data_IF_938899182662
#
_entry.id   IF_938899182662
#
_cell.length_a   1.000
_cell.length_b   1.000
_cell.length_c   1.000
_cell.angle_alpha   90.00
_cell.angle_beta   90.00
_cell.angle_gamma   90.00
#
_symmetry.space_group_name_H-M   'P 1'
#
loop_
_entity.id
_entity.type
_entity.pdbx_description
1 polymer ?
#
# COMPACT_ATOMS: atom_id res chain seq x y z
N UNK A 1 3.65 16.33 12.45
CA UNK A 1 3.15 15.33 12.33
C UNK A 1 2.23 14.68 13.42
N UNK A 2 0.61 14.33 12.89
CA UNK A 2 -0.17 14.11 13.83
C UNK A 2 -0.04 12.30 13.80
N UNK A 3 -0.10 11.84 14.91
CA UNK A 3 0.35 10.39 15.22
C UNK A 3 -0.98 9.71 14.63
N UNK A 4 -1.79 9.96 14.18
CA UNK A 4 -2.79 8.97 13.43
C UNK A 4 -2.55 9.45 12.20
N UNK A 5 -1.67 9.92 11.27
CA UNK A 5 -1.21 10.13 10.00
C UNK A 5 -0.23 9.89 9.73
N UNK A 6 0.60 9.68 10.41
CA UNK A 6 2.19 8.82 10.93
C UNK A 6 1.65 7.27 10.91
N UNK A 7 0.77 7.17 11.57
CA UNK A 7 0.13 5.49 11.50
C UNK A 7 -0.17 4.98 10.37
N UNK A 8 -1.55 5.98 9.50
CA UNK A 8 -2.10 5.39 8.25
C UNK A 8 -0.59 5.42 7.08
N UNK A 9 -0.07 5.93 7.28
CA UNK A 9 1.42 5.45 5.93
C UNK A 9 2.42 4.25 6.71
N UNK A 10 2.28 4.50 7.78
CA UNK A 10 3.08 3.08 8.11
C UNK A 10 2.61 1.76 8.14
N UNK A 11 1.12 1.86 7.93
CA UNK A 11 0.23 0.42 7.93
C UNK A 11 0.14 -0.09 6.65
N UNK A 12 0.07 1.41 5.27
CA UNK A 12 0.05 1.47 4.14
C UNK A 12 1.25 0.69 3.22
N UNK A 13 2.37 0.97 4.09
CA UNK A 13 3.69 0.67 3.45
C UNK A 13 3.65 -0.56 4.18
N UNK A 14 3.48 -1.17 5.16
CA UNK A 14 3.34 -2.20 5.72
C UNK A 14 2.65 -3.42 4.49
N UNK A 15 1.42 -2.89 4.46
CA UNK A 15 0.81 -4.07 3.80
C UNK A 15 1.10 -3.96 2.22
N UNK A 16 1.68 -2.87 1.42
CA UNK A 16 2.06 -3.03 0.04
C UNK A 16 3.55 -3.67 -0.22
N UNK A 17 4.23 -3.59 0.84
CA UNK A 17 5.41 -4.06 1.24
C UNK A 17 5.13 -5.84 1.36
N UNK A 18 4.35 -6.15 2.13
CA UNK A 18 4.14 -7.36 2.36
C UNK A 18 3.20 -7.56 0.47
N UNK A 19 2.19 -7.16 -0.16
CA UNK A 19 1.98 -7.43 -1.33
C UNK A 19 3.63 -7.54 -2.00
N UNK A 20 4.62 -6.53 -2.36
CA UNK A 20 5.34 -6.48 -2.86
C UNK A 20 6.41 -8.36 -2.83
N UNK A 21 6.41 -8.02 -1.44
CA UNK A 21 7.33 -9.28 -1.18
C UNK A 21 6.57 -11.15 -1.23
N UNK A 22 5.44 -10.78 -1.66
CA UNK A 22 4.93 -12.09 -1.44
C UNK A 22 3.61 -12.16 -3.27
N UNK A 23 4.28 -10.82 -3.99
CA UNK A 23 4.16 -11.03 -5.36
C UNK A 23 3.99 -12.77 -6.17
N UNK A 24 3.00 -12.56 -7.13
CA UNK A 24 3.15 -14.01 -8.02
C UNK A 24 4.41 -13.72 -8.73
N UNK A 25 5.01 -12.76 -9.50
CA UNK A 25 6.09 -12.25 -10.51
C UNK A 25 6.83 -10.97 -10.08
N UNK A 26 7.59 -10.56 -10.86
CA UNK A 26 8.77 -9.80 -10.74
C UNK A 26 7.74 -8.58 -11.66
N UNK A 27 6.92 -8.60 -11.96
CA UNK A 27 6.12 -7.64 -12.91
C UNK A 27 5.37 -6.89 -11.89
N UNK A 28 4.67 -7.78 -11.26
CA UNK A 28 3.61 -8.05 -10.04
C UNK A 28 4.23 -7.18 -8.99
N UNK A 29 5.79 -7.47 -7.92
CA UNK A 29 6.56 -6.85 -7.38
C UNK A 29 6.85 -5.29 -7.48
N UNK A 30 7.36 -5.40 -8.68
CA UNK A 30 7.85 -3.90 -9.52
C UNK A 30 6.75 -2.77 -9.13
N UNK A 31 5.14 -3.54 -9.67
CA UNK A 31 4.22 -2.58 -9.56
C UNK A 31 3.73 -1.88 -8.02
N UNK A 32 3.88 -3.25 -7.02
CA UNK A 32 3.63 -2.89 -5.55
C UNK A 32 4.69 -1.91 -4.77
N UNK A 33 6.05 -2.05 -5.49
CA UNK A 33 7.32 -1.09 -5.29
C UNK A 33 6.99 0.38 -5.82
N UNK A 34 6.25 0.41 -6.99
CA UNK A 34 5.78 1.56 -7.42
C UNK A 34 4.71 2.14 -6.62
N UNK A 35 3.72 1.70 -6.03
CA UNK A 35 2.66 1.95 -5.46
C UNK A 35 3.30 2.39 -3.88
N UNK A 36 4.43 2.19 -3.67
CA UNK A 36 5.00 2.80 -2.49
C UNK A 36 5.90 3.86 -2.74
N UNK A 37 6.44 3.50 -3.62
CA UNK A 37 7.06 5.44 -4.33
C UNK A 37 6.19 6.43 -4.26
N UNK A 38 5.15 6.22 -4.81
CA UNK A 38 3.94 7.13 -4.62
C UNK A 38 3.59 7.16 -3.72
N UNK A 39 3.66 6.47 -2.71
CA UNK A 39 3.03 6.40 -1.29
C UNK A 39 3.97 7.44 -0.32
N UNK A 40 5.08 7.17 -0.80
CA UNK A 40 6.64 7.81 0.18
C UNK A 40 6.51 9.21 -0.48
N UNK A 41 6.14 9.29 -1.72
CA UNK A 41 6.07 11.32 -2.26
C UNK A 41 5.18 12.43 -1.80
N UNK A 42 4.40 11.68 -1.34
CA UNK A 42 3.12 11.90 -0.38
C UNK A 42 3.57 12.54 1.33
N UNK A 43 4.53 12.11 1.40
CA UNK A 43 5.23 12.10 2.99
C UNK A 43 6.33 12.20 2.81
N UNK A 44 7.20 13.61 3.01
CA UNK A 44 8.18 13.99 3.10
C UNK A 44 9.47 13.36 4.10
N UNK A 45 9.58 12.64 3.98
CA UNK A 45 10.87 11.86 4.95
C UNK A 45 10.42 11.24 6.19
N UNK A 46 9.69 11.40 7.02
CA UNK A 46 9.35 11.88 8.31
C UNK A 46 8.26 10.75 8.97
N UNK A 47 7.78 9.41 7.89
CA UNK A 47 7.06 8.16 8.73
C UNK A 47 7.92 7.80 8.84
N UNK A 48 8.06 7.36 10.75
CA UNK A 48 8.66 6.32 11.12
C UNK A 48 8.82 4.59 10.44
N UNK A 49 9.00 4.12 10.20
CA UNK A 49 8.83 2.31 10.12
C UNK A 49 8.21 1.63 10.98
N UNK A 50 6.96 1.70 10.75
CA UNK A 50 5.89 0.52 11.72
C UNK A 50 6.70 -0.41 10.77
N UNK A 51 7.30 -1.85 10.89
CA UNK A 51 7.25 -2.83 10.89
C UNK A 51 6.13 -3.51 11.78
N UNK A 52 4.63 -3.62 11.26
CA UNK A 52 3.64 -4.16 12.10
C UNK A 52 4.08 -5.39 11.89
N UNK A 53 4.28 -6.49 12.57
CA UNK A 53 4.38 -8.33 12.50
C UNK A 53 3.04 -8.40 11.45
N UNK A 54 3.45 -8.34 10.22
CA UNK A 54 2.98 -8.96 8.80
C UNK A 54 2.52 -10.60 8.97
N UNK A 55 1.99 -10.95 10.45
CA UNK A 55 1.80 -12.20 10.65
C UNK A 55 0.65 -12.71 9.11
N UNK A 56 0.88 -14.16 9.15
CA UNK A 56 0.68 -14.54 7.72
C UNK A 56 -0.90 -14.30 7.50
N UNK A 57 -0.88 -13.55 6.80
CA UNK A 57 -2.30 -13.15 6.35
C UNK A 57 -2.61 -13.14 4.89
N UNK A 58 -3.72 -13.70 4.22
CA UNK A 58 -4.11 -13.85 2.77
C UNK A 58 -3.66 -12.92 1.79
N UNK A 59 -2.96 -12.61 0.62
CA UNK A 59 -2.74 -11.63 -0.13
C UNK A 59 -4.12 -10.35 -0.82
N UNK A 60 -5.06 -11.02 -0.83
CA UNK A 60 -6.32 -10.03 -0.73
C UNK A 60 -6.74 -8.94 0.73
N UNK A 61 -6.40 -9.83 1.75
CA UNK A 61 -6.67 -9.49 2.80
C UNK A 61 -5.45 -7.84 3.58
N UNK A 62 -4.32 -8.64 2.83
CA UNK A 62 -3.01 -7.14 2.85
C UNK A 62 -3.50 -6.00 2.07
N UNK A 63 -4.09 -6.65 0.76
CA UNK A 63 -4.90 -5.60 -0.20
C UNK A 63 -5.78 -4.74 0.36
N UNK A 64 -6.82 -5.32 1.02
CA UNK A 64 -8.07 -4.74 1.61
C UNK A 64 -7.54 -3.78 2.92
N UNK A 65 -6.54 -4.24 3.53
CA UNK A 65 -6.15 -3.33 4.71
C UNK A 65 -5.28 -2.28 4.15
N UNK A 66 -3.97 -2.42 2.77
CA UNK A 66 -3.67 -1.48 2.37
C UNK A 66 -4.62 -0.67 1.65
N UNK A 67 -5.63 -0.71 1.51
CA UNK A 67 -6.57 0.26 1.05
C UNK A 67 -7.19 0.79 1.77
N UNK A 68 -7.80 0.56 2.83
CA UNK A 68 -8.40 1.09 4.54
C UNK A 68 -7.38 2.11 4.66
N UNK A 69 -6.08 2.00 4.94
CA UNK A 69 -5.03 2.70 5.40
C UNK A 69 -4.75 3.89 4.07
N UNK A 70 -4.23 3.31 2.97
CA UNK A 70 -4.23 4.86 1.71
C UNK A 70 -5.83 5.75 1.80
N UNK A 71 -6.93 5.17 1.93
CA UNK A 71 -7.77 6.12 1.93
C UNK A 71 -8.49 7.06 3.31
N UNK A 72 -7.84 6.49 4.44
CA UNK A 72 -7.64 7.24 6.01
C UNK A 72 -7.07 8.15 6.01
N UNK A 73 -5.86 8.57 4.22
CA UNK A 73 -4.68 9.42 4.20
C UNK A 73 -5.57 10.87 4.45
N UNK A 74 -6.79 10.50 3.55
CA UNK A 74 -7.51 12.14 3.27
C UNK A 74 -8.05 12.52 4.63
N UNK A 75 -8.57 11.87 5.72
CA UNK A 75 -8.86 12.11 6.63
C UNK A 75 -7.67 12.77 7.74
N UNK A 76 -6.34 12.92 7.52
CA UNK A 76 -5.30 13.36 8.00
C UNK A 76 -5.20 14.65 7.04
N UNK A 77 -5.60 15.26 5.71
CA UNK A 77 -5.86 16.37 4.94
C UNK A 77 -4.34 16.10 3.94
N UNK A 78 -4.25 15.38 3.71
CA UNK A 78 -3.85 14.56 2.07
C UNK A 78 -4.76 14.76 1.17
N UNK A 79 -4.15 15.41 0.12
CA UNK A 79 -5.36 15.11 -1.13
C UNK A 79 -5.93 13.91 -1.97
N UNK A 80 -7.25 14.96 -1.94
CA UNK A 80 -7.84 13.05 -1.71
C UNK A 80 -7.99 12.68 -3.06
N UNK A 81 -7.67 13.14 -4.44
CA UNK A 81 -7.09 12.83 -5.77
C UNK A 81 -6.01 12.33 -5.87
N UNK A 82 -4.97 12.51 -5.03
CA UNK A 82 -3.67 11.55 -4.89
C UNK A 82 -3.91 10.25 -4.12
N UNK A 83 -4.71 10.39 -2.72
CA UNK A 83 -5.12 9.20 -2.46
C UNK A 83 -6.06 8.41 -3.38
N UNK A 84 -6.78 8.60 -4.07
CA UNK A 84 -7.46 8.30 -5.02
C UNK A 84 -6.62 7.66 -6.15
N UNK A 85 -5.85 7.96 -6.58
CA UNK A 85 -4.98 7.42 -7.72
C UNK A 85 -3.95 6.06 -7.41
N UNK A 86 -3.51 6.40 -5.73
CA UNK A 86 -2.68 5.48 -5.36
C UNK A 86 -3.32 4.20 -4.79
N UNK A 87 -5.05 4.37 -4.89
CA UNK A 87 -5.51 3.45 -4.54
C UNK A 87 -5.77 2.82 -5.78
N UNK A 88 -6.13 3.24 -7.05
CA UNK A 88 -6.42 2.73 -8.38
C UNK A 88 -4.74 2.36 -8.65
N UNK A 89 -3.72 2.52 -8.37
CA UNK A 89 -2.34 2.02 -8.68
C UNK A 89 -2.15 0.46 -8.14
N UNK A 90 -3.21 1.16 -6.55
CA UNK A 90 -2.54 -0.31 -5.92
C UNK A 90 -3.65 -1.74 -6.66
N UNK A 91 -4.66 -0.75 -6.58
CA UNK A 91 -6.19 -1.91 -7.24
C UNK A 91 -5.58 -2.41 -8.76
N UNK A 92 -4.71 -2.13 -9.35
CA UNK A 92 -4.29 -2.35 -10.67
C UNK A 92 -3.22 -3.13 -10.60
N UNK A 93 -2.66 -2.88 -9.90
CA UNK A 93 -1.41 -3.98 -9.25
C UNK A 93 -2.09 -5.22 -8.59
N UNK A 94 -2.79 -5.39 -7.54
CA UNK A 94 -3.15 -6.39 -7.25
C UNK A 94 -3.91 -7.72 -8.12
N UNK A 95 -4.94 -7.01 -8.93
CA UNK A 95 -5.56 -7.53 -10.14
C UNK A 95 -4.84 -7.98 -10.94
N UNK A 96 -3.31 -7.66 -11.52
CA UNK A 96 -2.53 -8.25 -12.47
C UNK A 96 -1.73 -9.46 -11.68
N UNK A 97 -1.82 -9.34 -10.47
CA UNK A 97 -1.04 -10.04 -9.65
C UNK A 97 -2.14 -11.19 -8.83
N UNK A 98 -3.10 -10.90 -9.04
CA UNK A 98 -4.12 -12.16 -9.17
C UNK A 98 -4.48 -12.80 -10.47
N UNK A 99 -4.25 -12.26 -11.28
CA UNK A 99 -5.33 -12.23 -12.62
C UNK A 99 -4.19 -13.58 -13.33
N UNK A 100 -2.80 -13.54 -12.74
CA UNK A 100 -1.87 -14.72 -13.23
C UNK A 100 -1.36 -15.67 -12.47
N UNK A 101 -2.20 -15.96 -11.70
CA UNK A 101 -2.42 -17.48 -10.92
C UNK A 101 -3.18 -18.17 -11.44
N UNK A 102 -4.01 -18.09 -12.67
CA UNK A 102 -4.90 -18.99 -13.08
C UNK A 102 -4.62 -19.75 -14.50
N UNK A 103 -3.31 -19.92 -14.86
CA UNK A 103 -2.81 -20.19 -15.74
C UNK A 103 -2.01 -21.88 -15.32
#
# INVERSE_FOLDING_TARGET
MQLGHARSVALARTYVAALADHAADENAASAYEHVLIELDRLHDDQSPDNYADAAAVDRDLWFELAIVAIANLTRHGVDPLSVELICWMLLDAHTADVGQGAG
#
